data_IF_421306464583
#
_entry.id   IF_421306464583
#
_cell.length_a   1.000
_cell.length_b   1.000
_cell.length_c   1.000
_cell.angle_alpha   90.00
_cell.angle_beta   90.00
_cell.angle_gamma   90.00
#
_symmetry.space_group_name_H-M   'P 1'
#
loop_
_entity.id
_entity.type
_entity.pdbx_description
1 polymer ?
#
# COMPACT_ATOMS: atom_id res chain seq x y z
N UNK A 1 38.73 42.57 -8.98
CA UNK A 1 38.46 43.12 -8.19
C UNK A 1 36.89 43.24 -7.65
N UNK A 2 35.86 42.76 -6.58
CA UNK A 2 35.98 41.91 -5.47
C UNK A 2 34.67 41.22 -5.73
N UNK A 3 34.86 39.51 -5.51
CA UNK A 3 33.67 38.96 -4.92
C UNK A 3 33.33 39.50 -3.70
N UNK A 4 31.50 39.32 -3.55
CA UNK A 4 31.18 39.41 -2.07
C UNK A 4 29.58 38.00 -1.98
N UNK A 5 30.87 36.90 -1.95
CA UNK A 5 29.91 35.22 -0.99
C UNK A 5 29.35 36.21 0.38
N UNK A 6 28.60 35.91 0.50
CA UNK A 6 27.95 35.44 2.05
C UNK A 6 27.06 34.42 2.48
N UNK A 7 27.90 33.34 2.86
CA UNK A 7 27.49 32.13 2.91
C UNK A 7 27.25 32.64 4.98
N UNK A 8 25.81 31.97 5.05
CA UNK A 8 25.66 31.94 6.39
C UNK A 8 25.38 30.08 7.06
N UNK A 9 26.38 29.59 7.62
CA UNK A 9 26.44 28.65 7.99
C UNK A 9 26.09 28.12 9.84
N UNK A 10 25.89 27.20 10.05
CA UNK A 10 25.77 27.31 11.42
C UNK A 10 24.37 27.48 12.27
N UNK A 11 23.60 26.69 13.31
CA UNK A 11 24.00 25.31 14.08
C UNK A 11 22.54 24.99 14.88
N UNK A 12 22.60 23.33 14.67
CA UNK A 12 22.06 22.37 15.99
C UNK A 12 20.80 22.52 16.57
N UNK A 13 20.47 21.37 16.00
CA UNK A 13 20.57 19.65 16.85
C UNK A 13 19.57 20.28 18.04
N UNK A 14 18.32 19.08 18.23
CA UNK A 14 18.06 18.50 19.67
C UNK A 14 17.18 17.21 19.12
N UNK A 15 18.09 16.06 19.78
CA UNK A 15 17.21 14.79 19.89
C UNK A 15 16.13 14.50 20.76
N UNK A 16 14.94 14.14 21.20
CA UNK A 16 14.38 12.95 21.91
C UNK A 16 13.93 12.01 21.73
N UNK A 17 13.93 10.84 21.90
CA UNK A 17 13.78 9.50 22.06
C UNK A 17 13.23 9.15 23.43
N UNK A 18 12.00 8.57 23.10
CA UNK A 18 11.21 8.11 24.47
C UNK A 18 10.74 7.18 24.22
N UNK A 19 11.19 5.76 24.56
CA UNK A 19 10.65 4.34 24.59
C UNK A 19 10.16 3.96 25.91
N UNK A 20 8.81 3.21 26.16
CA UNK A 20 8.29 2.26 27.26
C UNK A 20 6.81 2.25 27.09
N UNK A 21 6.22 1.08 26.29
CA UNK A 21 6.06 -0.54 26.89
C UNK A 21 5.26 -0.30 28.01
N UNK A 22 3.86 -0.92 28.19
CA UNK A 22 3.36 -2.03 29.33
C UNK A 22 1.98 -2.02 29.05
N UNK A 23 1.81 -3.90 28.38
CA UNK A 23 1.64 -4.61 28.78
C UNK A 23 -0.24 -4.69 28.61
N UNK A 24 -0.59 -5.80 28.58
CA UNK A 24 -2.08 -6.15 28.15
C UNK A 24 -2.53 -6.93 29.85
N UNK A 25 -3.92 -6.85 29.65
CA UNK A 25 -4.88 -7.06 30.57
C UNK A 25 -6.32 -7.70 29.58
N UNK A 26 -6.31 -9.22 30.03
CA UNK A 26 -7.17 -9.66 29.32
C UNK A 26 -7.91 -10.21 30.64
N UNK A 27 -9.02 -9.36 31.19
CA UNK A 27 -9.89 -9.98 32.47
C UNK A 27 -10.67 -10.41 31.89
N UNK A 28 -11.02 -11.77 31.88
CA UNK A 28 -11.94 -12.73 32.08
C UNK A 28 -12.71 -12.47 33.03
N UNK A 29 -13.92 -12.72 32.96
CA UNK A 29 -14.72 -12.97 34.47
C UNK A 29 -16.00 -13.69 33.80
N UNK A 30 -15.57 -15.16 34.36
CA UNK A 30 -16.53 -15.86 34.09
C UNK A 30 -17.64 -15.44 35.32
N UNK A 31 -18.79 -15.54 35.63
CA UNK A 31 -19.41 -16.20 36.72
C UNK A 31 -20.63 -16.98 36.21
N UNK A 32 -20.27 -18.44 36.58
CA UNK A 32 -21.25 -19.61 36.47
C UNK A 32 -21.46 -19.59 38.38
N UNK A 33 -22.78 -19.50 38.51
CA UNK A 33 -23.08 -19.78 39.64
C UNK A 33 -23.83 -20.86 39.43
N UNK A 34 -23.05 -21.74 39.94
CA UNK A 34 -24.05 -23.16 40.18
C UNK A 34 -24.49 -22.89 42.19
N UNK A 35 -25.88 -22.92 42.00
CA UNK A 35 -26.62 -22.96 43.67
C UNK A 35 -26.67 -24.15 44.06
N UNK A 36 -25.67 -23.93 45.31
CA UNK A 36 -26.08 -25.05 46.57
C UNK A 36 -27.58 -25.35 46.95
N UNK A 37 -28.05 -26.63 46.57
CA UNK A 37 -29.41 -27.44 46.90
C UNK A 37 -29.71 -28.72 47.34
N UNK A 38 -29.94 -28.81 48.83
CA UNK A 38 -29.82 -29.96 49.51
C UNK A 38 -30.42 -30.91 48.89
N UNK A 39 -30.03 -32.51 48.95
CA UNK A 39 -30.84 -33.94 49.45
C UNK A 39 -30.66 -34.54 48.00
N UNK A 40 -30.20 -35.79 48.48
CA UNK A 40 -30.72 -37.27 47.79
C UNK A 40 -29.31 -38.01 47.34
N UNK A 41 -29.03 -39.12 47.90
CA UNK A 41 -28.32 -39.91 47.27
C UNK A 41 -29.29 -40.83 46.36
N UNK A 42 -28.17 -40.24 44.95
CA UNK A 42 -28.29 -40.97 43.46
C UNK A 42 -27.19 -41.66 43.32
N UNK A 43 -26.37 -43.02 42.75
CA UNK A 43 -25.95 -43.74 42.42
C UNK A 43 -24.90 -42.66 41.28
N UNK A 44 -23.65 -42.65 41.14
CA UNK A 44 -23.15 -42.16 40.33
C UNK A 44 -22.77 -42.51 39.36
N UNK A 45 -23.31 -42.26 37.89
CA UNK A 45 -23.77 -43.11 36.62
C UNK A 45 -22.49 -41.99 36.02
N UNK A 46 -21.44 -43.05 35.93
CA UNK A 46 -20.48 -42.44 35.09
C UNK A 46 -20.87 -41.39 33.98
N UNK A 47 -20.40 -40.45 33.54
CA UNK A 47 -20.73 -39.34 31.93
C UNK A 47 -20.61 -40.57 31.28
N UNK A 48 -21.56 -41.16 30.09
CA UNK A 48 -21.35 -41.79 29.02
C UNK A 48 -20.09 -41.54 27.82
N UNK A 49 -19.25 -42.66 27.56
CA UNK A 49 -18.33 -41.77 26.25
C UNK A 49 -18.68 -41.19 25.62
N UNK A 50 -20.08 -41.46 25.34
CA UNK A 50 -20.83 -40.99 24.44
C UNK A 50 -21.44 -39.53 24.18
N UNK A 51 -21.34 -38.88 25.23
CA UNK A 51 -21.92 -37.93 25.44
C UNK A 51 -20.11 -36.63 25.53
N UNK A 52 -19.26 -37.17 25.73
CA UNK A 52 -17.79 -36.62 25.08
C UNK A 52 -17.32 -36.87 23.76
N UNK A 53 -18.24 -37.98 23.01
CA UNK A 53 -17.66 -37.90 21.64
C UNK A 53 -18.96 -37.08 20.63
N UNK A 54 -19.71 -36.70 21.22
CA UNK A 54 -20.88 -35.84 20.83
C UNK A 54 -20.25 -34.70 21.09
N UNK A 55 -20.03 -34.25 22.19
CA UNK A 55 -19.06 -32.75 22.16
C UNK A 55 -18.12 -32.54 21.19
N UNK A 56 -16.81 -33.08 20.73
CA UNK A 56 -16.06 -33.65 20.03
C UNK A 56 -16.45 -33.54 18.58
N UNK A 57 -17.64 -33.97 18.26
CA UNK A 57 -18.45 -34.15 16.89
C UNK A 57 -18.43 -32.75 16.79
N UNK A 58 -19.18 -31.65 17.40
CA UNK A 58 -19.80 -30.88 17.26
C UNK A 58 -18.75 -29.50 17.19
N UNK A 59 -17.48 -29.65 18.17
CA UNK A 59 -16.76 -28.29 17.87
C UNK A 59 -15.85 -29.08 16.54
N UNK A 60 -15.47 -30.12 16.11
CA UNK A 60 -14.74 -30.72 14.66
C UNK A 60 -15.81 -30.13 13.62
N UNK A 61 -17.29 -30.41 13.75
CA UNK A 61 -17.90 -29.76 12.82
C UNK A 61 -18.16 -27.90 12.62
N UNK A 62 -17.69 -27.40 13.92
CA UNK A 62 -18.10 -26.13 14.20
C UNK A 62 -15.90 -25.43 13.12
N UNK A 63 -15.24 -26.13 13.61
CA UNK A 63 -14.40 -25.79 13.30
C UNK A 63 -14.28 -26.01 11.82
N UNK A 64 -14.33 -27.26 11.22
CA UNK A 64 -14.68 -27.27 9.62
C UNK A 64 -15.61 -26.32 9.37
N UNK A 65 -16.65 -25.46 9.53
CA UNK A 65 -17.61 -24.98 9.06
C UNK A 65 -17.11 -23.18 9.06
N UNK A 66 -16.19 -23.11 10.19
CA UNK A 66 -15.58 -21.80 9.97
C UNK A 66 -13.94 -21.98 9.22
N UNK A 67 -13.50 -23.19 9.20
CA UNK A 67 -12.19 -23.10 8.17
C UNK A 67 -13.05 -23.23 6.45
N UNK A 68 -14.34 -23.71 6.55
CA UNK A 68 -14.57 -23.47 5.13
C UNK A 68 -15.12 -22.12 4.72
N UNK A 69 -15.65 -21.01 5.82
CA UNK A 69 -16.43 -19.87 5.84
C UNK A 69 -15.13 -18.71 5.35
N UNK A 70 -14.11 -19.03 6.17
CA UNK A 70 -12.33 -18.50 5.98
C UNK A 70 -11.66 -18.72 4.56
N UNK A 71 -12.31 -20.08 3.93
CA UNK A 71 -11.74 -20.46 2.57
C UNK A 71 -12.26 -19.51 1.65
N UNK A 72 -14.22 -19.63 1.49
CA UNK A 72 -14.81 -18.58 1.08
C UNK A 72 -14.40 -17.22 1.11
N UNK A 73 -14.12 -16.31 2.64
CA UNK A 73 -13.62 -14.94 2.44
C UNK A 73 -12.70 -15.05 1.46
N UNK A 74 -11.48 -15.49 1.60
CA UNK A 74 -10.02 -15.62 0.83
C UNK A 74 -9.87 -15.73 -0.70
N UNK A 75 -11.30 -16.36 -0.75
CA UNK A 75 -11.38 -16.76 -2.51
C UNK A 75 -11.84 -15.45 -3.35
N UNK A 76 -13.07 -14.87 -2.17
CA UNK A 76 -13.74 -13.75 -2.49
C UNK A 76 -12.72 -12.72 -2.46
N UNK A 77 -11.82 -12.21 -1.47
CA UNK A 77 -10.94 -11.40 -1.31
C UNK A 77 -9.92 -11.64 -2.33
N UNK A 78 -9.72 -12.60 -3.22
CA UNK A 78 -8.72 -12.68 -4.43
C UNK A 78 -9.38 -12.29 -5.41
N UNK A 79 -11.20 -12.43 -5.64
CA UNK A 79 -11.52 -12.18 -6.54
C UNK A 79 -11.94 -10.64 -6.63
N UNK A 80 -12.02 -9.37 -5.50
CA UNK A 80 -11.90 -8.68 -5.52
C UNK A 80 -10.65 -7.99 -5.93
N UNK A 81 -9.68 -8.10 -5.16
CA UNK A 81 -7.96 -7.77 -5.63
C UNK A 81 -7.61 -8.02 -7.35
N UNK A 82 -8.57 -9.11 -7.57
CA UNK A 82 -8.14 -9.45 -9.19
C UNK A 82 -9.00 -8.38 -10.01
N UNK A 83 -10.19 -7.88 -9.71
CA UNK A 83 -11.33 -7.20 -10.00
C UNK A 83 -10.59 -5.48 -10.10
N UNK A 84 -10.12 -5.39 -8.76
CA UNK A 84 -9.39 -3.69 -8.52
C UNK A 84 -8.54 -3.99 -9.15
N UNK A 85 -7.45 -4.58 -9.65
CA UNK A 85 -7.04 -4.69 -10.84
C UNK A 85 -6.95 -4.51 -12.27
N UNK A 86 -8.29 -4.79 -12.45
CA UNK A 86 -8.61 -4.34 -13.46
C UNK A 86 -9.53 -3.38 -13.77
N UNK A 87 -9.62 -2.53 -12.95
CA UNK A 87 -10.31 -1.08 -12.76
C UNK A 87 -9.27 -0.14 -13.13
N UNK A 88 -9.57 0.61 -13.89
CA UNK A 88 -8.84 1.83 -13.96
C UNK A 88 -8.09 2.93 -13.20
N UNK A 89 -6.44 3.16 -12.47
CA UNK A 89 -6.64 3.64 -11.50
C UNK A 89 -7.02 5.05 -11.32
N UNK A 90 -7.27 5.49 -10.29
CA UNK A 90 -7.70 6.97 -10.20
C UNK A 90 -6.47 7.76 -9.84
N UNK A 91 -6.60 9.12 -11.01
CA UNK A 91 -5.75 9.83 -11.32
C UNK A 91 -4.74 9.98 -10.09
N UNK A 92 -5.78 10.08 -8.65
CA UNK A 92 -4.93 10.74 -7.64
C UNK A 92 -4.07 9.71 -7.13
N UNK A 93 -4.37 8.60 -7.15
CA UNK A 93 -3.92 7.59 -6.98
C UNK A 93 -2.63 7.03 -7.38
N UNK A 94 -2.67 7.20 -9.06
CA UNK A 94 -1.56 7.10 -9.77
C UNK A 94 -0.31 8.10 -9.08
N UNK A 95 -0.95 9.23 -9.07
CA UNK A 95 0.04 10.47 -8.45
C UNK A 95 0.54 10.44 -7.27
N UNK A 96 -0.09 9.79 -6.55
CA UNK A 96 0.42 9.37 -5.03
C UNK A 96 1.76 8.20 -5.52
N UNK A 97 1.69 7.51 -6.12
CA UNK A 97 2.38 6.79 -7.00
C UNK A 97 3.92 7.10 -7.30
N UNK A 98 3.51 8.08 -8.20
CA UNK A 98 4.21 9.18 -8.97
C UNK A 98 5.19 9.72 -7.81
N UNK A 99 4.36 10.49 -6.25
CA UNK A 99 5.25 10.89 -5.14
C UNK A 99 5.90 10.65 -4.30
N UNK A 100 5.68 9.64 -4.14
CA UNK A 100 6.42 8.50 -3.73
C UNK A 100 8.03 7.94 -4.27
N UNK A 101 8.53 8.58 -5.33
CA UNK A 101 9.85 8.21 -5.88
C UNK A 101 10.15 9.74 -5.80
N UNK A 102 9.66 11.13 -5.52
CA UNK A 102 10.33 11.74 -5.58
C UNK A 102 11.53 12.56 -4.76
N UNK A 103 11.86 11.94 -3.15
CA UNK A 103 12.82 11.68 -2.85
C UNK A 103 13.79 10.94 -3.59
N UNK A 104 13.67 9.95 -4.05
CA UNK A 104 14.40 9.26 -4.48
C UNK A 104 15.18 9.52 -5.73
N UNK A 105 16.53 9.37 -5.44
CA UNK A 105 17.49 9.62 -7.00
C UNK A 105 18.63 8.28 -7.16
N UNK A 106 19.39 8.23 -8.31
CA UNK A 106 20.35 7.40 -8.70
C UNK A 106 21.58 8.16 -9.08
N UNK A 107 22.86 7.36 -9.28
CA UNK A 107 24.18 8.05 -10.22
C UNK A 107 23.46 6.72 -11.29
N UNK A 108 23.55 7.87 -12.81
CA UNK A 108 23.82 6.59 -13.82
C UNK A 108 25.13 5.48 -13.71
N UNK A 109 24.90 4.12 -14.02
CA UNK A 109 25.69 3.08 -13.90
C UNK A 109 26.18 2.35 -12.99
N UNK A 110 25.20 3.11 -11.20
CA UNK A 110 25.32 2.49 -10.29
C UNK A 110 24.05 1.05 -10.61
N UNK A 111 24.44 0.51 -9.07
CA UNK A 111 23.59 -0.68 -9.53
C UNK A 111 22.11 -0.62 -9.11
N UNK A 112 21.85 0.62 -7.86
CA UNK A 112 20.37 0.69 -7.37
C UNK A 112 19.69 1.70 -8.77
N UNK A 113 20.72 2.41 -9.58
CA UNK A 113 19.80 2.66 -10.58
C UNK A 113 18.61 2.40 -11.60
N UNK A 114 19.26 1.27 -11.84
CA UNK A 114 18.04 0.54 -12.87
C UNK A 114 16.91 0.19 -11.88
N UNK A 115 17.12 0.07 -10.43
CA UNK A 115 15.50 -0.31 -9.69
C UNK A 115 15.26 1.03 -9.94
N UNK A 116 15.71 2.46 -9.50
CA UNK A 116 14.67 3.61 -9.56
C UNK A 116 14.15 4.02 -10.80
N UNK A 117 15.06 3.88 -11.61
CA UNK A 117 14.51 4.06 -13.16
C UNK A 117 13.43 3.88 -13.28
N UNK A 118 13.57 2.37 -13.36
CA UNK A 118 12.64 1.98 -13.70
C UNK A 118 11.42 1.54 -13.01
N UNK A 119 11.52 2.33 -11.72
CA UNK A 119 10.25 2.62 -10.82
C UNK A 119 9.70 3.59 -11.21
N UNK A 120 10.70 4.86 -11.65
CA UNK A 120 9.81 5.88 -12.21
C UNK A 120 9.36 5.78 -13.47
N UNK A 121 9.65 5.23 -14.30
CA UNK A 121 9.29 4.56 -15.52
C UNK A 121 7.75 3.64 -15.76
N UNK A 122 7.60 3.50 -14.52
CA UNK A 122 6.22 2.35 -14.22
C UNK A 122 5.12 3.51 -13.11
N UNK A 123 6.12 4.28 -12.54
CA UNK A 123 4.81 5.77 -12.05
C UNK A 123 4.68 6.29 -13.25
N UNK A 124 4.97 7.05 -13.58
CA UNK A 124 4.90 7.96 -15.31
C UNK A 124 3.79 6.94 -15.92
N UNK A 125 4.19 5.87 -16.28
CA UNK A 125 3.10 4.70 -17.01
C UNK A 125 2.38 4.55 -16.38
N UNK A 126 1.97 4.19 -15.41
CA UNK A 126 0.50 4.71 -14.86
C UNK A 126 -0.21 5.97 -14.60
N UNK A 127 0.43 6.67 -14.14
CA UNK A 127 -0.13 8.06 -14.21
C UNK A 127 -0.73 8.69 -15.71
N UNK A 128 0.22 7.88 -16.92
CA UNK A 128 -0.01 8.67 -18.04
C UNK A 128 -1.40 7.44 -18.79
N UNK A 129 -1.97 6.55 -18.39
CA UNK A 129 -2.90 5.97 -18.27
C UNK A 129 -4.39 6.46 -17.83
N UNK A 130 -3.85 6.65 -15.86
CA UNK A 130 -5.15 7.23 -15.01
C UNK A 130 -5.61 8.36 -15.80
N UNK A 131 -4.48 9.54 -16.27
CA UNK A 131 -5.28 11.09 -16.79
C UNK A 131 -5.39 10.35 -18.41
N UNK A 132 -5.98 10.13 -19.22
CA UNK A 132 -5.95 9.55 -20.50
C UNK A 132 -7.24 8.89 -20.09
N UNK A 133 -7.89 7.70 -19.08
CA UNK A 133 -9.31 7.02 -19.08
C UNK A 133 -9.66 7.77 -18.02
N UNK A 134 -9.37 9.33 -17.24
CA UNK A 134 -10.23 9.90 -16.48
C UNK A 134 -11.32 10.57 -17.68
N UNK A 135 -12.78 10.79 -17.16
CA UNK A 135 -14.11 11.26 -18.14
C UNK A 135 -14.35 12.53 -17.67
N UNK A 136 -13.51 13.29 -17.08
CA UNK A 136 -13.95 14.66 -16.24
C UNK A 136 -13.56 15.39 -17.11
N UNK A 137 -13.59 16.62 -17.35
CA UNK A 137 -13.85 17.51 -17.74
C UNK A 137 -12.44 17.81 -18.98
N UNK A 138 -13.01 17.81 -20.40
CA UNK A 138 -12.09 18.12 -21.48
C UNK A 138 -10.85 19.09 -21.50
N UNK A 139 -9.83 17.83 -21.47
CA UNK A 139 -8.98 18.65 -21.95
C UNK A 139 -7.51 19.05 -20.16
N UNK A 140 -8.09 18.68 -19.16
CA UNK A 140 -7.24 19.52 -17.79
C UNK A 140 -5.50 18.90 -17.98
N UNK A 141 -5.68 16.93 -17.92
CA UNK A 141 -4.40 17.02 -18.40
C UNK A 141 -3.20 16.91 -19.75
N UNK A 142 -3.68 17.92 -20.69
CA UNK A 142 -3.50 18.46 -21.91
C UNK A 142 -1.73 18.46 -21.38
N UNK A 143 -1.25 19.32 -20.87
CA UNK A 143 -0.12 19.12 -20.00
C UNK A 143 0.73 18.39 -20.08
N UNK A 144 0.82 17.73 -18.61
CA UNK A 144 0.99 16.51 -18.50
C UNK A 144 1.23 14.97 -19.78
N UNK A 145 0.18 15.35 -20.01
CA UNK A 145 -0.21 14.11 -21.23
C UNK A 145 1.09 14.80 -22.70
N UNK A 146 1.33 15.46 -23.11
CA UNK A 146 1.60 16.50 -23.76
C UNK A 146 4.08 16.25 -22.98
N UNK A 147 3.97 16.27 -22.30
CA UNK A 147 5.61 15.95 -21.52
C UNK A 147 5.77 13.96 -21.81
N UNK A 148 5.05 13.79 -21.02
CA UNK A 148 4.73 12.09 -21.34
C UNK A 148 4.97 11.90 -22.74
N UNK A 149 3.93 12.10 -23.85
CA UNK A 149 4.27 11.85 -24.82
C UNK A 149 5.20 11.89 -25.45
N UNK A 150 6.53 13.27 -25.38
CA UNK A 150 7.45 13.46 -25.58
C UNK A 150 8.56 12.15 -24.83
N UNK A 151 8.48 12.16 -23.34
CA UNK A 151 9.58 11.23 -22.88
C UNK A 151 8.88 9.76 -23.93
N UNK A 152 8.22 9.69 -23.91
CA UNK A 152 8.16 8.00 -24.72
C UNK A 152 8.43 7.96 -25.95
N UNK A 153 8.14 9.00 -26.97
CA UNK A 153 9.10 9.15 -27.81
C UNK A 153 10.34 9.26 -27.94
N UNK A 154 10.70 9.67 -26.62
CA UNK A 154 12.31 9.23 -26.57
C UNK A 154 13.01 8.06 -26.37
N UNK A 155 12.19 7.37 -25.36
CA UNK A 155 12.51 6.37 -24.54
C UNK A 155 12.24 4.94 -26.34
N UNK A 156 11.34 5.45 -27.36
CA UNK A 156 11.17 4.52 -28.13
C UNK A 156 10.72 3.07 -27.85
N UNK A 157 9.66 2.88 -26.84
CA UNK A 157 9.36 1.91 -26.25
C UNK A 157 10.70 0.92 -25.52
N UNK A 158 11.97 1.37 -25.84
CA UNK A 158 12.87 0.75 -25.10
C UNK A 158 13.31 0.82 -23.36
N UNK A 159 12.70 -0.07 -22.60
CA UNK A 159 12.53 0.04 -21.04
C UNK A 159 14.13 -0.25 -20.17
N UNK A 160 15.15 -1.16 -21.31
CA UNK A 160 16.42 -1.31 -20.76
C UNK A 160 17.19 -0.56 -19.88
N UNK A 161 17.89 -0.73 -18.41
CA UNK A 161 18.83 -0.06 -17.80
C UNK A 161 19.41 0.53 -18.60
N UNK A 162 19.83 -0.37 -19.90
CA UNK A 162 21.22 1.58 -20.62
C UNK A 162 20.38 2.40 -20.92
N UNK A 163 19.15 2.15 -21.41
CA UNK A 163 18.14 3.41 -22.19
C UNK A 163 17.58 4.37 -21.13
N UNK A 164 17.10 3.53 -20.14
CA UNK A 164 16.65 4.36 -19.01
C UNK A 164 17.79 5.19 -18.71
N UNK A 165 18.57 4.80 -18.58
CA UNK A 165 20.29 5.60 -17.81
C UNK A 165 20.34 6.91 -18.31
N UNK A 166 20.64 6.60 -20.16
CA UNK A 166 20.64 7.35 -20.99
C UNK A 166 19.87 8.65 -20.75
N UNK A 167 18.38 8.09 -20.60
CA UNK A 167 17.09 9.09 -20.53
C UNK A 167 17.08 9.23 -19.70
N UNK A 168 17.82 9.48 -18.21
CA UNK A 168 18.04 9.88 -16.47
C UNK A 168 17.24 11.75 -16.28
N UNK A 169 17.63 12.59 -17.18
CA UNK A 169 17.45 14.11 -16.90
C UNK A 169 15.97 13.98 -18.04
N UNK A 170 15.46 12.79 -19.14
CA UNK A 170 14.28 13.11 -19.59
C UNK A 170 13.12 12.69 -18.62
N UNK A 171 13.27 11.43 -17.79
CA UNK A 171 12.74 10.62 -16.37
C UNK A 171 12.26 11.53 -15.39
N UNK A 172 13.61 11.76 -14.54
CA UNK A 172 13.42 12.07 -13.77
C UNK A 172 13.30 13.67 -14.01
N UNK A 173 13.05 14.48 -15.04
CA UNK A 173 12.62 16.08 -15.10
C UNK A 173 11.52 16.13 -15.97
N UNK A 174 10.74 15.19 -16.02
CA UNK A 174 9.41 14.46 -16.69
C UNK A 174 8.32 15.02 -15.08
N UNK A 175 9.47 13.52 -14.10
CA UNK A 175 8.83 13.37 -12.99
C UNK A 175 7.94 14.43 -12.05
N UNK A 176 9.27 15.40 -11.98
CA UNK A 176 9.64 16.44 -11.00
C UNK A 176 8.68 17.64 -12.07
N UNK A 177 8.66 18.03 -13.27
CA UNK A 177 7.79 18.65 -13.92
C UNK A 177 6.02 18.40 -13.65
N UNK A 178 5.65 17.00 -13.66
CA UNK A 178 4.61 16.72 -13.72
C UNK A 178 4.10 17.10 -12.34
N UNK A 179 4.87 16.62 -11.23
CA UNK A 179 4.33 16.98 -10.11
C UNK A 179 4.41 18.13 -9.18
N UNK A 180 5.19 19.27 -10.43
CA UNK A 180 4.88 20.64 -9.78
C UNK A 180 3.61 20.90 -10.82
N UNK A 181 3.19 20.44 -11.36
CA UNK A 181 2.13 20.95 -12.49
C UNK A 181 0.50 20.35 -11.31
N UNK A 182 0.80 19.45 -11.06
CA UNK A 182 -0.50 18.80 -10.57
C UNK A 182 -0.33 19.52 -9.10
N UNK A 183 0.42 19.79 -8.34
CA UNK A 183 0.75 20.42 -7.02
C UNK A 183 -0.34 22.02 -7.15
N UNK A 184 -0.12 22.02 -8.38
CA UNK A 184 -0.81 23.87 -8.88
C UNK A 184 -2.24 23.77 -9.45
N UNK A 185 -2.54 22.56 -9.91
CA UNK A 185 -3.77 22.20 -10.30
C UNK A 185 -4.62 20.70 -9.47
N UNK A 186 -4.77 20.93 -7.80
CA UNK A 186 -5.28 20.02 -7.30
C UNK A 186 -7.02 19.40 -7.86
N UNK A 187 -7.79 20.45 -7.93
CA UNK A 187 -8.77 20.16 -8.60
C UNK A 187 -9.04 19.24 -9.85
N UNK A 188 -7.93 19.17 -10.36
CA UNK A 188 -8.40 17.98 -11.40
C UNK A 188 -7.65 16.60 -11.54
N UNK A 189 -7.38 16.57 -9.75
CA UNK A 189 -7.48 14.87 -9.75
C UNK A 189 -7.74 14.41 -8.44
N UNK A 190 -8.67 15.55 -7.62
CA UNK A 190 -9.60 15.17 -6.29
C UNK A 190 -10.94 14.71 -6.29
#
# INVERSE_FOLDING_TARGET
MSVRIRTRARRNAAVLAVAAALVASLSACSQAATSDGPGGDVPYVAPSTDASAANDAIERAEADAKASAAASEAVEAQADLETAAKRPEEVRDAFAGLQATLDDTCTPGAGDCAYFLGRVHEELTGLDRAMKVDDGRPNHFKEPLGWLSTLWTGLAGDISTANLEKHFDDLTGTRDRINTWMQGHPEDYR
#
